data_IF_420164979120
#
_entry.id   IF_420164979120
#
_cell.length_a   1.000
_cell.length_b   1.000
_cell.length_c   1.000
_cell.angle_alpha   90.00
_cell.angle_beta   90.00
_cell.angle_gamma   90.00
#
_symmetry.space_group_name_H-M   'P 1'
#
loop_
_entity.id
_entity.type
_entity.pdbx_description
1 polymer ?
#
# COMPACT_ATOMS: atom_id res chain seq x y z
N UNK A 1 -20.32 35.71 40.47
CA UNK A 1 -18.75 34.83 40.69
C UNK A 1 -17.72 35.63 40.69
N UNK A 2 -16.88 35.93 41.52
CA UNK A 2 -16.20 36.60 41.80
C UNK A 2 -15.09 36.61 40.81
N UNK A 3 -14.83 37.91 40.32
CA UNK A 3 -13.56 37.73 39.38
C UNK A 3 -12.47 38.59 40.38
N UNK A 4 -12.07 37.95 40.37
CA UNK A 4 -10.47 38.49 41.94
C UNK A 4 -9.74 39.08 40.84
N UNK A 5 -9.51 40.42 40.88
CA UNK A 5 -8.57 40.68 39.84
C UNK A 5 -7.37 40.13 40.28
N UNK A 6 -6.68 39.34 39.39
CA UNK A 6 -5.32 38.22 39.19
C UNK A 6 -4.36 39.01 39.79
N UNK A 7 -3.38 38.50 40.75
CA UNK A 7 -2.37 39.83 41.23
C UNK A 7 -1.19 39.78 40.10
N UNK A 8 -0.55 40.69 39.70
CA UNK A 8 0.59 40.46 38.72
C UNK A 8 1.48 39.81 38.58
N UNK A 9 1.94 38.62 39.68
CA UNK A 9 2.71 37.23 40.09
C UNK A 9 1.81 36.01 39.18
N UNK A 10 0.24 35.56 40.20
CA UNK A 10 -0.43 35.15 39.39
C UNK A 10 -0.61 35.13 37.98
N UNK A 11 -1.00 36.09 37.08
CA UNK A 11 -0.86 36.32 36.07
C UNK A 11 0.53 36.32 35.18
N UNK A 12 1.65 36.60 36.09
CA UNK A 12 3.01 36.13 35.49
C UNK A 12 3.33 34.25 35.25
N UNK A 13 2.49 33.69 36.27
CA UNK A 13 2.92 32.18 36.57
C UNK A 13 1.28 31.57 35.78
N UNK A 14 0.26 32.10 35.36
CA UNK A 14 -0.80 32.00 33.98
C UNK A 14 -0.11 32.08 32.77
N UNK A 15 0.68 33.21 32.60
CA UNK A 15 1.10 32.95 31.21
C UNK A 15 2.55 31.99 30.99
N UNK A 16 2.99 32.08 32.29
CA UNK A 16 4.34 30.77 32.23
C UNK A 16 3.98 29.33 31.68
N UNK A 17 2.79 29.17 32.78
CA UNK A 17 2.16 27.98 32.02
C UNK A 17 1.72 27.48 31.05
N UNK A 18 0.89 28.71 30.25
CA UNK A 18 0.01 28.72 29.04
C UNK A 18 0.97 29.01 28.11
N UNK A 19 2.44 29.12 27.93
CA UNK A 19 3.63 29.24 27.84
C UNK A 19 4.26 27.66 27.35
N UNK A 20 4.76 27.38 28.72
CA UNK A 20 5.03 25.91 28.60
C UNK A 20 4.16 24.80 28.35
N UNK A 21 2.82 24.33 28.59
CA UNK A 21 2.00 23.48 28.14
C UNK A 21 2.16 23.48 26.71
N UNK A 22 2.10 25.13 25.84
CA UNK A 22 1.59 25.48 24.06
C UNK A 22 2.98 24.50 24.03
N UNK A 23 4.26 25.27 24.31
CA UNK A 23 5.21 24.47 24.23
C UNK A 23 5.91 22.84 23.76
N UNK A 24 5.08 22.46 25.07
CA UNK A 24 4.68 20.92 25.20
C UNK A 24 3.88 20.24 24.26
N UNK A 25 2.79 20.74 23.80
CA UNK A 25 2.07 20.80 22.97
C UNK A 25 2.76 20.88 21.51
N UNK A 26 3.15 21.92 21.04
CA UNK A 26 3.61 21.90 19.94
C UNK A 26 5.00 20.87 19.86
N UNK A 27 5.43 20.16 20.59
CA UNK A 27 6.90 19.35 20.65
C UNK A 27 5.85 17.55 20.56
N UNK A 28 5.08 17.57 20.85
CA UNK A 28 4.35 16.53 20.82
C UNK A 28 3.75 16.27 19.30
N UNK A 29 3.32 16.96 18.84
CA UNK A 29 2.78 17.21 18.16
C UNK A 29 3.72 16.98 16.35
N UNK A 30 4.91 17.43 17.17
CA UNK A 30 6.51 17.32 15.77
C UNK A 30 6.32 15.54 15.82
N UNK A 31 6.97 15.06 17.08
CA UNK A 31 7.01 14.01 17.74
C UNK A 31 5.75 12.54 16.57
N UNK A 32 5.13 13.14 17.12
CA UNK A 32 3.90 12.07 16.05
C UNK A 32 3.88 12.08 15.08
N UNK A 33 4.61 13.23 14.10
CA UNK A 33 5.25 13.42 12.63
C UNK A 33 5.82 12.72 12.39
N UNK A 34 6.58 12.34 12.59
CA UNK A 34 7.63 12.05 12.79
C UNK A 34 8.18 10.23 12.89
N UNK A 35 7.00 10.14 13.79
CA UNK A 35 6.69 9.00 14.19
C UNK A 35 5.37 8.08 12.63
N UNK A 36 5.19 8.95 12.14
CA UNK A 36 4.51 8.73 10.54
C UNK A 36 5.88 7.95 9.76
N UNK A 37 6.96 8.93 9.43
CA UNK A 37 8.22 8.88 8.94
C UNK A 37 8.77 7.85 9.08
N UNK A 38 9.22 7.14 10.03
CA UNK A 38 9.63 6.03 10.61
C UNK A 38 9.01 4.91 10.04
N UNK A 39 7.37 4.65 10.25
CA UNK A 39 6.26 4.02 10.06
C UNK A 39 6.51 3.72 8.57
N UNK A 40 6.54 4.95 7.41
CA UNK A 40 6.43 5.17 5.73
C UNK A 40 8.22 4.19 5.70
N UNK A 41 9.17 4.67 6.09
CA UNK A 41 10.06 4.03 6.05
C UNK A 41 10.24 2.60 6.12
N UNK A 42 9.61 1.77 7.70
CA UNK A 42 9.53 0.58 7.50
C UNK A 42 8.56 0.23 6.53
N UNK A 43 7.91 0.73 6.24
CA UNK A 43 6.70 0.33 4.84
C UNK A 43 7.42 0.57 3.36
N UNK A 44 8.31 1.34 3.19
CA UNK A 44 9.45 1.08 2.06
C UNK A 44 9.92 0.19 2.25
N UNK A 45 11.07 -0.49 3.18
CA UNK A 45 11.58 -1.36 3.38
C UNK A 45 11.00 -2.81 3.13
N UNK A 46 9.57 -2.89 3.59
CA UNK A 46 9.19 -4.34 3.47
C UNK A 46 8.67 -4.12 2.14
N UNK A 47 8.21 -3.16 1.08
CA UNK A 47 7.90 -3.19 -0.13
C UNK A 47 8.94 -3.57 -0.96
N UNK A 48 10.36 -2.97 -1.03
CA UNK A 48 11.17 -3.82 -1.54
C UNK A 48 11.82 -4.98 -1.22
N UNK A 49 11.35 -5.64 0.29
CA UNK A 49 11.59 -7.15 0.26
C UNK A 49 10.74 -8.17 -0.41
N UNK A 50 9.67 -7.47 -0.44
CA UNK A 50 8.39 -8.19 -1.61
C UNK A 50 8.40 -8.04 -3.06
N UNK A 51 9.29 -6.56 -3.49
CA UNK A 51 9.62 -6.53 -4.67
C UNK A 51 10.68 -7.78 -5.26
N UNK A 52 11.69 -7.87 -4.42
CA UNK A 52 12.88 -8.70 -4.76
C UNK A 52 12.27 -9.97 -4.71
N UNK A 53 11.32 -10.69 -3.61
CA UNK A 53 10.76 -11.84 -3.57
C UNK A 53 9.97 -12.50 -4.65
N UNK A 54 9.08 -11.50 -5.29
CA UNK A 54 8.06 -10.95 -6.42
C UNK A 54 8.91 -11.59 -7.72
N UNK A 55 10.08 -10.66 -7.79
CA UNK A 55 10.80 -11.54 -8.93
C UNK A 55 11.79 -12.74 -9.35
N UNK A 56 11.88 -13.38 -7.99
CA UNK A 56 12.62 -14.73 -8.25
C UNK A 56 11.03 -15.31 -8.38
N UNK A 57 9.76 -15.19 -8.03
CA UNK A 57 8.72 -16.03 -8.50
C UNK A 57 8.10 -15.89 -9.82
N UNK A 58 8.46 -14.75 -10.02
CA UNK A 58 8.19 -14.17 -12.00
C UNK A 58 9.43 -15.14 -12.42
N UNK A 59 10.58 -15.32 -11.96
CA UNK A 59 11.91 -16.31 -12.87
C UNK A 59 11.17 -17.59 -13.09
N UNK A 60 10.59 -18.20 -11.69
CA UNK A 60 10.35 -19.52 -11.64
C UNK A 60 9.08 -19.81 -12.55
N UNK A 61 7.99 -18.76 -12.52
CA UNK A 61 6.92 -19.08 -13.80
C UNK A 61 7.29 -19.25 -15.23
N UNK A 62 8.16 -18.28 -15.36
CA UNK A 62 8.80 -18.26 -16.54
C UNK A 62 9.84 -19.27 -17.35
N UNK A 63 10.22 -19.62 -16.27
CA UNK A 63 11.48 -20.91 -16.42
C UNK A 63 10.35 -22.03 -16.49
N UNK A 64 9.23 -22.44 -15.78
CA UNK A 64 8.52 -23.71 -15.94
C UNK A 64 7.27 -23.16 -17.23
N UNK A 65 7.22 -22.30 -17.54
CA UNK A 65 5.98 -22.14 -19.21
C UNK A 65 7.32 -22.06 -20.38
N UNK A 66 8.53 -21.65 -20.06
CA UNK A 66 9.65 -22.35 -21.09
C UNK A 66 9.63 -23.36 -21.45
N UNK A 67 9.70 -24.52 -20.69
CA UNK A 67 9.65 -25.58 -20.62
C UNK A 67 8.55 -26.97 -20.96
N UNK A 68 7.50 -25.78 -20.92
CA UNK A 68 5.80 -26.33 -21.32
C UNK A 68 5.31 -25.80 -21.99
N UNK A 69 4.93 -25.96 -23.06
CA UNK A 69 3.42 -25.14 -23.22
C UNK A 69 2.24 -24.92 -22.93
N UNK A 70 1.75 -25.97 -22.01
CA UNK A 70 0.74 -26.17 -21.58
C UNK A 70 0.80 -24.91 -20.53
N UNK A 71 1.77 -24.64 -19.60
CA UNK A 71 1.88 -24.00 -18.95
C UNK A 71 2.18 -22.36 -18.80
N UNK A 72 1.77 -21.92 -20.14
CA UNK A 72 2.26 -20.69 -21.24
C UNK A 72 0.97 -19.70 -20.32
N UNK A 73 0.12 -20.05 -20.55
CA UNK A 73 -1.12 -19.60 -19.88
C UNK A 73 -1.29 -18.87 -18.53
N UNK A 74 -0.39 -19.28 -17.78
CA UNK A 74 0.09 -18.87 -16.09
C UNK A 74 0.84 -17.71 -16.12
N UNK A 75 1.80 -17.75 -17.58
CA UNK A 75 3.11 -16.81 -17.30
C UNK A 75 1.88 -15.68 -17.80
N UNK A 76 1.27 -15.81 -18.62
CA UNK A 76 0.66 -14.55 -19.53
C UNK A 76 -0.07 -13.81 -18.15
N UNK A 77 -1.07 -14.56 -17.45
CA UNK A 77 -1.59 -13.94 -16.05
C UNK A 77 -0.64 -13.44 -15.59
N UNK A 78 0.29 -13.96 -14.91
CA UNK A 78 1.72 -13.05 -14.08
C UNK A 78 2.45 -12.43 -14.75
N UNK A 79 2.55 -11.98 -16.46
CA UNK A 79 3.36 -10.93 -16.62
C UNK A 79 1.79 -9.86 -16.70
N UNK A 80 0.86 -10.04 -17.01
CA UNK A 80 -0.58 -9.27 -17.13
C UNK A 80 -0.46 -8.36 -15.35
N UNK A 81 -0.43 -9.66 -14.67
CA UNK A 81 -0.37 -8.91 -13.22
C UNK A 81 0.83 -8.13 -12.71
N UNK A 82 1.75 -8.48 -13.22
CA UNK A 82 3.25 -7.48 -12.90
C UNK A 82 2.99 -6.35 -13.60
N UNK A 83 2.56 -6.29 -14.81
CA UNK A 83 2.18 -4.63 -15.58
C UNK A 83 1.23 -4.10 -14.70
N UNK A 84 0.22 -4.54 -14.42
CA UNK A 84 -1.15 -3.70 -13.61
C UNK A 84 -0.30 -3.07 -12.49
N UNK A 85 0.41 -4.75 -11.18
CA UNK A 85 0.88 -3.80 -10.69
C UNK A 85 1.83 -2.46 -10.06
N UNK A 86 2.98 -2.80 -11.39
CA UNK A 86 3.90 -1.58 -11.73
C UNK A 86 2.78 -0.51 -12.05
N UNK A 87 2.40 -0.59 -12.52
CA UNK A 87 1.77 0.72 -13.53
C UNK A 87 0.84 1.45 -12.13
N UNK A 88 0.12 0.42 -11.34
CA UNK A 88 -0.41 1.20 -9.93
C UNK A 88 0.51 1.57 -8.90
N UNK A 89 1.67 1.11 -8.66
CA UNK A 89 2.71 1.40 -7.70
C UNK A 89 3.64 2.62 -8.13
N UNK A 90 3.68 2.99 -9.52
CA UNK A 90 4.19 3.62 -9.87
C UNK A 90 3.83 5.19 -9.96
N UNK A 91 2.03 5.05 -10.24
CA UNK A 91 1.10 6.21 -9.94
C UNK A 91 1.30 6.66 -8.41
N UNK A 92 1.22 5.69 -7.15
CA UNK A 92 1.32 5.79 -6.67
C UNK A 92 2.43 6.61 -6.24
N UNK A 93 3.38 6.07 -6.87
CA UNK A 93 5.07 6.91 -6.17
C UNK A 93 4.72 7.88 -7.04
N UNK A 94 4.68 8.45 -7.99
CA UNK A 94 4.25 9.96 -8.47
C UNK A 94 3.54 10.51 -8.27
N UNK A 95 2.28 10.22 -7.54
CA UNK A 95 1.16 10.64 -6.42
C UNK A 95 2.09 11.31 -5.02
N UNK A 96 3.34 10.19 -4.44
CA UNK A 96 3.96 10.96 -3.51
C UNK A 96 4.95 12.00 -3.39
N UNK A 97 5.19 12.04 -4.88
CA UNK A 97 6.68 12.93 -5.53
C UNK A 97 5.67 14.17 -5.37
N UNK A 98 4.47 14.30 -6.23
CA UNK A 98 3.78 15.18 -6.71
C UNK A 98 3.18 16.61 -4.80
N UNK A 99 2.46 15.33 -4.42
CA UNK A 99 2.40 15.96 -3.06
C UNK A 99 3.65 16.64 -2.71
N UNK A 100 4.58 15.87 -2.36
CA UNK A 100 6.00 16.35 -1.76
C UNK A 100 6.28 17.70 -2.46
N UNK A 101 6.07 17.74 -4.13
CA UNK A 101 6.55 18.87 -4.45
C UNK A 101 5.67 19.95 -4.74
N UNK A 102 4.58 19.79 -4.32
CA UNK A 102 3.39 21.33 -4.15
C UNK A 102 3.59 21.49 -2.77
N UNK A 103 4.15 21.22 -1.70
CA UNK A 103 4.15 21.50 -0.46
C UNK A 103 5.42 21.87 -0.01
N UNK A 104 6.99 21.22 0.11
CA UNK A 104 8.29 21.60 0.09
C UNK A 104 8.74 22.24 -1.26
N UNK A 105 8.20 22.42 -2.68
CA UNK A 105 8.70 22.96 -3.55
C UNK A 105 9.63 22.05 -4.53
N UNK A 106 9.67 22.28 -5.91
CA UNK A 106 10.83 21.27 -6.75
C UNK A 106 12.11 21.40 -6.29
N UNK A 107 12.60 21.82 -5.72
CA UNK A 107 13.97 21.59 -5.08
C UNK A 107 14.05 21.13 -3.55
N UNK A 108 13.44 20.23 -3.66
CA UNK A 108 13.58 19.48 -2.11
C UNK A 108 14.11 18.83 -1.64
N UNK A 109 14.72 18.40 -0.95
CA UNK A 109 15.37 17.47 -0.39
C UNK A 109 15.23 15.98 -0.14
N UNK A 110 13.59 15.92 -0.05
CA UNK A 110 13.11 14.80 0.37
C UNK A 110 12.98 13.73 -0.99
N UNK A 111 12.75 14.28 -2.00
CA UNK A 111 12.59 13.58 -3.16
C UNK A 111 14.16 13.42 -3.95
N UNK A 112 14.83 12.10 -3.80
CA UNK A 112 15.90 11.73 -5.32
C UNK A 112 15.75 10.93 -6.08
N UNK A 113 15.22 11.52 -7.30
CA UNK A 113 15.14 11.00 -8.60
C UNK A 113 13.51 10.16 -8.58
N UNK A 114 13.31 9.08 -7.98
CA UNK A 114 12.19 8.58 -8.14
C UNK A 114 11.44 7.99 -6.51
N UNK A 115 13.02 8.44 -6.11
CA UNK A 115 13.03 7.44 -4.11
C UNK A 115 12.58 9.15 -3.72
N UNK A 116 11.80 8.65 -2.66
CA UNK A 116 11.24 9.65 -1.28
C UNK A 116 11.50 9.00 -0.12
N UNK A 117 12.19 10.40 0.64
CA UNK A 117 13.18 9.86 1.86
C UNK A 117 12.33 11.00 2.94
N UNK A 118 10.77 10.37 3.75
CA UNK A 118 10.03 10.72 4.37
C UNK A 118 10.92 11.32 5.47
N UNK A 119 11.69 11.08 6.44
CA UNK A 119 12.93 12.12 7.12
C UNK A 119 12.31 13.62 6.83
N UNK A 120 13.08 13.50 5.24
CA UNK A 120 13.66 14.89 4.76
C UNK A 120 12.07 15.96 4.67
N UNK A 121 10.96 15.36 4.63
CA UNK A 121 9.83 16.14 4.13
C UNK A 121 9.73 17.07 5.47
N UNK A 122 9.72 18.31 4.80
CA UNK A 122 9.66 19.35 5.88
C UNK A 122 8.36 20.23 6.19
N UNK A 123 7.20 19.89 5.22
CA UNK A 123 5.95 20.05 5.16
C UNK A 123 5.06 19.38 6.02
N UNK A 124 5.16 18.29 7.06
CA UNK A 124 4.73 17.36 7.47
C UNK A 124 3.29 16.95 8.03
N UNK A 125 3.40 18.39 8.15
CA UNK A 125 2.11 18.63 9.04
C UNK A 125 0.77 19.20 8.14
N UNK A 126 1.13 19.60 6.33
CA UNK A 126 -0.05 19.90 5.49
C UNK A 126 -1.29 19.49 5.41
N UNK A 127 -2.23 20.16 5.85
CA UNK A 127 -3.17 19.02 5.16
C UNK A 127 -3.89 20.08 4.21
N UNK A 128 -3.95 21.26 4.32
CA UNK A 128 -4.48 21.48 2.71
C UNK A 128 -4.21 21.11 1.15
N UNK A 129 -3.27 21.46 0.86
CA UNK A 129 -2.54 20.73 -0.22
C UNK A 129 -2.42 19.53 -0.67
N UNK A 130 -2.27 18.75 0.75
CA UNK A 130 -2.62 17.39 0.32
C UNK A 130 -3.72 16.96 0.46
N UNK A 131 -4.94 17.58 1.01
CA UNK A 131 -6.42 17.26 0.19
C UNK A 131 -6.57 17.80 -0.94
N UNK A 132 -6.04 19.18 -1.61
CA UNK A 132 -6.54 19.83 -2.45
C UNK A 132 -6.12 18.80 -3.75
N UNK A 133 -4.77 17.77 -3.63
CA UNK A 133 -4.54 16.89 -4.43
C UNK A 133 -5.23 15.52 -4.68
N UNK A 134 -5.44 14.90 -3.35
CA UNK A 134 -5.80 13.92 -3.49
C UNK A 134 -7.49 13.90 -3.29
N UNK A 135 -8.14 14.94 -2.60
CA UNK A 135 -9.66 14.68 -2.88
C UNK A 135 -10.15 15.74 -3.79
N UNK A 136 -9.15 16.47 -4.51
CA UNK A 136 -9.41 17.65 -5.67
C UNK A 136 -11.00 18.24 -5.45
N UNK A 137 -11.11 19.45 -6.84
CA UNK A 137 -12.13 19.70 -6.46
C UNK A 137 -13.27 19.05 -7.05
N UNK A 138 -14.45 19.21 -6.35
CA UNK A 138 -15.39 17.80 -7.02
C UNK A 138 -15.56 16.79 -6.09
N UNK A 139 -14.37 16.11 -5.76
CA UNK A 139 -14.26 14.62 -5.44
C UNK A 139 -13.37 14.02 -6.32
N UNK A 140 -12.85 14.84 -7.08
CA UNK A 140 -12.20 13.99 -8.33
C UNK A 140 -10.68 13.63 -8.47
N UNK A 141 -10.14 13.80 -7.34
CA UNK A 141 -8.38 13.61 -6.98
C UNK A 141 -7.98 12.54 -7.00
N UNK A 142 -6.41 12.25 -7.13
CA UNK A 142 -5.94 11.33 -6.72
C UNK A 142 -6.30 9.85 -6.55
N UNK A 143 -6.89 10.63 -5.20
CA UNK A 143 -7.56 9.21 -4.26
C UNK A 143 -8.44 8.30 -4.78
N UNK A 144 -9.59 9.23 -5.36
CA UNK A 144 -10.43 8.00 -6.30
C UNK A 144 -9.35 7.24 -7.61
N UNK A 145 -8.54 8.34 -8.29
CA UNK A 145 -8.10 7.34 -9.18
C UNK A 145 -7.35 6.31 -8.93
N UNK A 146 -6.71 6.21 -7.81
CA UNK A 146 -5.74 4.99 -7.02
C UNK A 146 -7.00 4.10 -6.79
N UNK A 147 -8.37 4.34 -5.72
CA UNK A 147 -9.48 3.77 -5.40
C UNK A 147 -10.07 2.46 -6.95
N UNK A 148 -9.95 3.30 -7.90
CA UNK A 148 -10.30 2.78 -8.98
C UNK A 148 -9.24 1.64 -9.61
N UNK A 149 -8.52 2.75 -9.62
CA UNK A 149 -7.01 1.12 -10.04
C UNK A 149 -6.99 0.25 -8.79
N UNK A 150 -7.24 0.15 -7.80
CA UNK A 150 -6.97 -0.71 -6.60
C UNK A 150 -8.09 -1.76 -6.81
N UNK A 151 -9.32 -1.26 -7.13
CA UNK A 151 -10.82 -2.48 -7.31
C UNK A 151 -10.78 -2.96 -8.72
N UNK A 152 -9.97 -2.04 -9.83
CA UNK A 152 -9.57 -2.83 -11.05
C UNK A 152 -8.66 -4.34 -10.84
N UNK A 153 -7.54 -3.80 -10.08
CA UNK A 153 -6.67 -4.71 -9.88
C UNK A 153 -6.95 -5.98 -9.14
N UNK A 154 -7.91 -5.64 -7.52
CA UNK A 154 -8.32 -6.78 -7.30
C UNK A 154 -9.49 -7.51 -8.18
N UNK A 155 -10.62 -7.23 -8.93
CA UNK A 155 -11.46 -7.90 -9.77
C UNK A 155 -10.36 -8.70 -10.74
N UNK A 156 -9.15 -7.95 -11.19
CA UNK A 156 -8.63 -8.86 -12.33
C UNK A 156 -7.99 -10.29 -11.47
N UNK A 157 -7.27 -9.77 -10.17
CA UNK A 157 -6.75 -10.59 -9.40
C UNK A 157 -8.32 -12.04 -8.92
N UNK A 158 -9.46 -11.14 -8.68
CA UNK A 158 -10.22 -12.26 -8.48
C UNK A 158 -10.68 -13.23 -9.43
N UNK A 159 -11.39 -12.43 -10.73
CA UNK A 159 -11.45 -13.38 -12.08
C UNK A 159 -10.54 -14.35 -12.40
N UNK A 160 -9.17 -14.42 -11.99
CA UNK A 160 -8.18 -15.61 -12.60
C UNK A 160 -7.76 -16.58 -11.07
N UNK A 161 -8.40 -16.08 -10.49
CA UNK A 161 -8.68 -17.48 -9.09
C UNK A 161 -9.44 -18.23 -9.13
N UNK A 162 -9.33 -19.38 -8.94
CA UNK A 162 -10.06 -20.56 -9.00
C UNK A 162 -11.20 -20.45 -7.51
N UNK A 163 -12.56 -20.27 -7.76
CA UNK A 163 -13.05 -20.71 -6.36
C UNK A 163 -13.22 -20.89 -5.07
N UNK A 164 -12.23 -22.49 -5.51
CA UNK A 164 -11.72 -23.65 -5.05
C UNK A 164 -10.85 -23.48 -3.69
N UNK A 165 -9.85 -22.44 -3.99
CA UNK A 165 -9.16 -21.80 -2.90
C UNK A 165 -9.35 -20.44 -2.24
N UNK A 166 -10.54 -20.57 -1.88
CA UNK A 166 -10.68 -19.38 -0.70
C UNK A 166 -9.98 -18.45 0.62
N UNK A 167 -9.03 -19.15 0.69
CA UNK A 167 -7.83 -18.51 1.72
C UNK A 167 -6.79 -17.61 0.30
N UNK A 168 -6.97 -17.73 -0.87
CA UNK A 168 -6.10 -16.73 -1.42
C UNK A 168 -7.25 -15.22 -1.74
N UNK A 169 -8.35 -15.84 -2.07
CA UNK A 169 -9.74 -15.02 -2.27
C UNK A 169 -9.44 -13.86 -0.91
N UNK A 170 -9.91 -14.46 -0.33
CA UNK A 170 -9.89 -13.90 1.24
C UNK A 170 -8.75 -13.23 1.76
N UNK A 171 -7.36 -13.05 1.24
CA UNK A 171 -6.54 -12.55 1.74
C UNK A 171 -6.22 -11.44 0.31
N UNK A 172 -6.20 -11.38 -0.74
CA UNK A 172 -6.49 -10.59 -1.36
C UNK A 172 -8.08 -9.61 -1.79
N UNK A 173 -8.70 -10.02 -0.81
CA UNK A 173 -10.10 -8.76 -0.47
C UNK A 173 -9.89 -8.36 0.81
N UNK A 174 -8.62 -8.69 1.42
CA UNK A 174 -8.40 -8.14 2.82
C UNK A 174 -7.01 -7.08 2.34
N UNK A 175 -6.40 -7.81 1.49
CA UNK A 175 -5.24 -6.66 1.03
C UNK A 175 -5.74 -5.49 0.77
N UNK A 176 -6.63 -5.64 -0.48
CA UNK A 176 -6.75 -4.50 -1.06
C UNK A 176 -8.36 -4.10 -0.87
N UNK A 177 -8.38 -3.89 0.36
CA UNK A 177 -9.93 -3.54 0.83
C UNK A 177 -10.06 -2.16 0.39
N UNK A 178 -11.05 -1.45 -0.29
CA UNK A 178 -11.42 -0.03 -0.54
C UNK A 178 -12.81 0.34 -0.40
N UNK A 179 -13.34 -0.40 1.34
CA UNK A 179 -14.68 -0.40 1.02
C UNK A 179 -14.66 1.18 1.80
N UNK A 180 -15.95 1.69 1.38
CA UNK A 180 -16.29 3.27 2.68
C UNK A 180 -16.32 2.77 4.02
N UNK A 181 -15.93 3.51 4.94
CA UNK A 181 -15.87 3.24 6.41
C UNK A 181 -17.49 3.58 6.63
N UNK A 182 -17.94 2.39 7.86
CA UNK A 182 -19.24 2.74 8.36
C UNK A 182 -19.10 3.56 8.92
N UNK A 183 -20.70 4.44 8.87
CA UNK A 183 -21.08 5.73 9.14
C UNK A 183 -20.23 6.34 10.36
N UNK A 184 -19.78 7.40 10.87
CA UNK A 184 -19.85 7.69 11.79
C UNK A 184 -20.50 8.60 12.65
N UNK A 185 -21.51 8.82 13.40
CA UNK A 185 -22.41 10.29 13.78
C UNK A 185 -23.36 10.17 12.70
N UNK A 186 -23.81 9.35 11.57
CA UNK A 186 -24.60 9.31 10.67
C UNK A 186 -24.06 10.23 9.62
N UNK A 187 -22.73 10.62 9.81
CA UNK A 187 -22.40 11.33 8.34
C UNK A 187 -21.43 10.03 7.42
N UNK A 188 -21.79 9.93 5.86
CA UNK A 188 -21.27 8.76 5.39
C UNK A 188 -19.69 8.87 5.00
N UNK A 189 -18.73 8.98 5.28
CA UNK A 189 -17.36 9.59 4.70
C UNK A 189 -16.78 8.52 3.72
N UNK A 190 -16.62 8.93 2.50
CA UNK A 190 -16.27 7.85 1.48
C UNK A 190 -14.74 7.52 2.14
N UNK A 191 -14.06 6.17 1.01
CA UNK A 191 -12.74 6.23 1.42
C UNK A 191 -11.49 7.10 1.26
N UNK A 192 -11.90 8.02 0.35
CA UNK A 192 -10.92 8.74 0.10
C UNK A 192 -11.03 9.94 1.15
N UNK A 193 -11.88 10.19 1.24
CA UNK A 193 -12.17 11.13 2.52
C UNK A 193 -11.57 10.86 4.32
N UNK A 194 -11.56 9.67 4.56
CA UNK A 194 -11.49 9.34 5.29
C UNK A 194 -9.65 9.00 5.61
N UNK A 195 -9.35 8.55 4.51
CA UNK A 195 -7.41 8.09 4.43
C UNK A 195 -7.04 10.07 3.83
N UNK A 196 -7.23 10.79 3.62
CA UNK A 196 -7.04 11.88 2.76
C UNK A 196 -7.36 13.51 3.14
N UNK A 197 -9.02 13.27 3.99
CA UNK A 197 -9.33 15.14 4.42
C UNK A 197 -9.20 15.20 5.71
N UNK A 198 -8.23 16.30 5.74
CA UNK A 198 -8.03 16.62 7.57
C UNK A 198 -7.11 15.40 7.72
N UNK A 199 -6.19 15.06 6.80
CA UNK A 199 -4.82 14.18 7.30
C UNK A 199 -3.34 14.68 6.90
N UNK A 200 -2.95 15.25 7.89
CA UNK A 200 -1.43 15.76 7.59
C UNK A 200 -0.30 14.89 6.79
N UNK A 201 0.41 15.51 5.67
CA UNK A 201 0.93 15.20 4.57
C UNK A 201 2.13 13.68 5.06
N UNK A 202 2.60 14.09 6.04
CA UNK A 202 3.51 12.03 6.11
C UNK A 202 2.49 11.64 6.45
N UNK A 203 1.20 11.13 7.15
CA UNK A 203 0.42 10.43 7.69
C UNK A 203 0.09 9.79 6.26
N UNK A 204 -0.19 10.73 5.50
CA UNK A 204 -0.93 10.41 3.95
C UNK A 204 0.09 9.89 3.07
N UNK A 205 1.32 10.38 3.09
CA UNK A 205 2.85 9.33 2.49
C UNK A 205 3.09 8.17 3.18
N UNK A 206 2.42 7.57 4.73
CA UNK A 206 2.97 6.64 4.84
C UNK A 206 1.53 5.60 4.61
N UNK A 207 0.36 6.03 4.20
CA UNK A 207 -0.95 5.53 3.94
C UNK A 207 -0.66 5.29 2.32
N UNK A 208 -0.31 5.58 1.36
CA UNK A 208 -0.22 5.76 0.56
C UNK A 208 1.51 4.32 0.06
N UNK A 209 2.40 4.39 1.42
CA UNK A 209 3.36 3.14 0.93
C UNK A 209 2.61 2.62 1.39
N UNK A 210 1.84 1.93 2.56
CA UNK A 210 1.15 1.38 3.21
C UNK A 210 0.66 0.04 1.88
N UNK A 211 -0.35 1.00 0.95
CA UNK A 211 -0.79 0.90 -0.29
C UNK A 211 -0.36 0.34 -1.16
N UNK A 212 1.36 0.41 -1.62
CA UNK A 212 2.18 -0.17 -2.17
C UNK A 212 2.60 -1.19 -1.59
N UNK A 213 2.74 -1.47 -0.46
CA UNK A 213 2.92 -2.48 0.02
C UNK A 213 1.98 -4.15 0.16
N UNK A 214 0.94 -3.39 0.59
CA UNK A 214 -0.36 -4.08 -0.26
C UNK A 214 -0.58 -4.38 -1.36
N UNK A 215 -0.55 -3.94 -2.41
CA UNK A 215 -0.35 -4.29 -3.30
C UNK A 215 0.58 -5.11 -3.77
N UNK A 216 1.94 -4.88 -3.35
CA UNK A 216 3.03 -6.40 -3.36
C UNK A 216 2.68 -7.96 -2.75
N UNK A 217 2.16 -7.30 -2.10
CA UNK A 217 1.92 -8.58 -0.70
C UNK A 217 1.21 -9.07 -1.55
N UNK A 218 -0.50 -8.87 -2.49
CA UNK A 218 -0.96 -9.22 -2.92
C UNK A 218 -1.27 -9.42 -4.28
N UNK A 219 0.35 -9.11 -4.42
CA UNK A 219 0.68 -9.49 -6.13
C UNK A 219 1.75 -11.61 -6.12
N UNK A 220 2.42 -10.97 -4.27
CA UNK A 220 2.92 -12.34 -4.38
C UNK A 220 1.94 -13.36 -3.70
N UNK A 221 0.85 -13.03 -3.22
CA UNK A 221 -0.28 -14.02 -2.86
C UNK A 221 -0.71 -15.18 -4.06
N UNK A 222 -0.68 -13.92 -5.06
CA UNK A 222 -1.20 -14.18 -6.31
C UNK A 222 -0.44 -15.25 -7.20
N UNK A 223 0.67 -14.44 -6.86
CA UNK A 223 1.93 -15.72 -7.98
C UNK A 223 2.66 -16.90 -6.71
N UNK A 224 2.26 -16.85 -5.40
CA UNK A 224 1.93 -18.17 -5.20
C UNK A 224 1.25 -19.31 -5.34
N UNK A 225 -0.26 -18.74 -5.70
CA UNK A 225 -1.38 -19.76 -6.34
C UNK A 225 -0.92 -19.67 -7.54
N UNK A 226 -0.28 -19.12 -8.62
CA UNK A 226 0.06 -19.54 -9.93
C UNK A 226 1.22 -20.34 -9.98
N UNK A 227 2.19 -20.24 -8.85
CA UNK A 227 3.24 -21.22 -8.65
C UNK A 227 2.54 -22.96 -8.35
N UNK A 228 1.66 -22.78 -7.77
CA UNK A 228 0.99 -24.23 -7.23
C UNK A 228 0.23 -24.79 -8.31
N UNK A 229 -0.77 -24.05 -8.68
CA UNK A 229 -1.22 -24.18 -10.00
C UNK A 229 -0.56 -24.96 -11.41
N UNK A 230 1.27 -24.63 -11.48
CA UNK A 230 1.99 -24.82 -12.03
C UNK A 230 2.63 -26.36 -11.81
N UNK A 231 2.63 -27.17 -10.59
CA UNK A 231 2.85 -27.92 -9.90
C UNK A 231 1.74 -29.01 -9.91
N UNK A 232 0.92 -28.48 -9.65
CA UNK A 232 -0.70 -29.99 -9.51
C UNK A 232 -1.24 -29.98 -11.15
N UNK A 233 -0.26 -28.66 -11.99
CA UNK A 233 -0.17 -29.29 -13.79
C UNK A 233 0.94 -30.50 -13.97
N UNK A 234 2.05 -30.72 -13.26
CA UNK A 234 2.79 -31.39 -13.23
C UNK A 234 2.46 -32.55 -12.82
N UNK A 235 1.83 -32.90 -11.52
CA UNK A 235 1.81 -34.28 -10.82
C UNK A 235 0.58 -34.86 -11.27
N UNK A 236 -0.12 -34.60 -12.72
CA UNK A 236 -0.85 -35.78 -13.23
C UNK A 236 -0.15 -37.44 -13.42
N UNK A 237 -0.43 -37.82 -11.96
CA UNK A 237 0.07 -39.45 -11.89
C UNK A 237 -1.16 -40.17 -12.79
N UNK A 238 -1.20 -39.83 -14.10
CA UNK A 238 -2.19 -40.81 -14.94
C UNK A 238 -2.49 -42.14 -15.23
N UNK A 239 -1.15 -42.69 -15.09
CA UNK A 239 -0.70 -44.12 -15.85
C UNK A 239 0.56 -44.45 -14.87
N UNK A 240 0.12 -45.46 -13.78
CA UNK A 240 1.09 -46.69 -12.96
C UNK A 240 0.17 -47.49 -13.34
N UNK A 241 0.90 -47.99 -14.99
CA UNK A 241 0.93 -49.01 -16.47
C UNK A 241 1.29 -50.13 -14.85
N UNK A 242 0.98 -51.38 -13.94
CA UNK A 242 1.68 -52.44 -13.81
C UNK A 242 2.25 -53.40 -14.81
N UNK A 243 3.51 -52.68 -15.16
CA UNK A 243 4.59 -53.75 -15.61
C UNK A 243 4.83 -55.03 -14.86
N UNK A 244 3.92 -55.80 -15.18
CA UNK A 244 4.60 -57.00 -14.79
C UNK A 244 5.71 -57.80 -15.90
N UNK A 245 6.95 -57.80 -15.02
CA UNK A 245 7.94 -58.34 -15.97
C UNK A 245 7.94 -59.93 -15.31
N UNK A 246 7.62 -60.63 -16.49
CA UNK A 246 7.86 -62.48 -16.41
C UNK A 246 9.25 -62.46 -16.36
N UNK A 247 9.69 -63.14 -15.21
CA UNK A 247 10.84 -63.56 -14.79
C UNK A 247 10.86 -65.36 -15.51
N UNK A 248 10.64 -65.26 -16.96
CA UNK A 248 11.12 -66.42 -17.77
C UNK A 248 12.46 -66.33 -18.17
N UNK A 249 13.49 -67.14 -17.64
CA UNK A 249 14.46 -67.56 -18.24
C UNK A 249 14.91 -69.08 -19.15
N UNK A 250 15.14 -68.48 -19.65
CA UNK A 250 15.48 -69.44 -21.17
C UNK A 250 16.42 -70.85 -20.11
#
# INVERSE_FOLDING_TARGET
MAHGKETPRQKMIGMMYLVLTSMLALNVQREVLDAFSLVDEGLIKTTKNFVEKNKDDYGIIESAAAKNASKAKWNTIAQELKKRCDELVNYIQDTKIELITLTDGKDNEAVHGKEVHPDKVKSKDNMDKTAQLMIGEGGNGRGKEIKKKIEALRKFMLDNVDKKYQSVISSIEKSLDTKDPKPKEGVTETWESEHFEHVPLAAVLAVLSGLQSNIRNAEAEMLSHLKFMLDVGATKFNKLEAAIIPNTKP
#
